data_IF_853117439151
#
_entry.id   IF_853117439151
#
_cell.length_a   1.000
_cell.length_b   1.000
_cell.length_c   1.000
_cell.angle_alpha   90.00
_cell.angle_beta   90.00
_cell.angle_gamma   90.00
#
_symmetry.space_group_name_H-M   'P 1'
#
loop_
_entity.id
_entity.type
_entity.pdbx_description
1 polymer ?
#
# COMPACT_ATOMS: atom_id res chain seq x y z
N UNK A 1 6.26 1.35 30.40
CA UNK A 1 5.58 0.97 29.58
C UNK A 1 4.74 0.06 30.23
N UNK A 2 3.54 0.66 30.57
CA UNK A 2 2.56 -0.47 31.28
C UNK A 2 1.52 -1.36 29.73
N UNK A 3 1.71 -2.79 30.11
CA UNK A 3 0.91 -3.61 29.16
C UNK A 3 -0.03 -3.71 28.79
N UNK A 4 -0.55 -3.11 27.43
CA UNK A 4 -1.83 -2.58 27.26
C UNK A 4 -2.65 -0.94 27.31
N UNK A 5 -1.81 -0.16 27.57
CA UNK A 5 -2.08 0.89 27.35
C UNK A 5 -2.13 2.14 26.52
N UNK A 6 -3.85 1.19 26.07
CA UNK A 6 -4.46 1.81 24.46
C UNK A 6 -4.40 3.52 24.74
N UNK A 7 -4.90 4.19 25.11
CA UNK A 7 -4.88 5.72 25.66
C UNK A 7 -3.75 6.48 25.36
N UNK A 8 -2.10 5.80 25.92
CA UNK A 8 -0.99 6.02 25.24
C UNK A 8 -0.70 5.98 23.78
N UNK A 9 -1.11 4.66 23.38
CA UNK A 9 -0.94 4.53 21.90
C UNK A 9 -1.41 5.37 20.72
N UNK A 10 -2.94 5.87 21.30
CA UNK A 10 -4.07 6.65 20.18
C UNK A 10 -3.07 8.44 20.49
N UNK A 11 -2.47 8.51 21.92
CA UNK A 11 -1.75 9.82 22.23
C UNK A 11 -0.57 9.94 21.33
N UNK A 12 0.59 8.97 20.66
CA UNK A 12 1.31 8.78 20.39
C UNK A 12 1.27 8.92 18.99
N UNK A 13 0.28 8.22 18.37
CA UNK A 13 0.01 7.75 17.04
C UNK A 13 0.66 8.51 15.86
N UNK A 14 0.94 9.79 16.15
CA UNK A 14 1.65 10.37 14.76
C UNK A 14 3.31 10.17 14.64
N UNK A 15 3.43 9.92 16.10
CA UNK A 15 4.74 9.80 16.09
C UNK A 15 5.15 7.72 15.56
N UNK A 16 4.21 7.38 15.61
CA UNK A 16 4.35 6.15 15.58
C UNK A 16 4.78 6.05 13.48
N UNK A 17 3.47 7.34 13.69
CA UNK A 17 4.17 7.43 11.68
C UNK A 17 4.73 8.13 10.91
N UNK A 18 5.88 8.43 11.83
CA UNK A 18 6.86 8.96 11.13
C UNK A 18 8.04 7.95 10.95
N UNK A 19 7.76 6.30 11.06
CA UNK A 19 8.59 5.49 11.05
C UNK A 19 8.77 4.95 9.63
N UNK A 20 9.69 5.61 8.67
CA UNK A 20 10.58 5.01 7.40
C UNK A 20 11.11 3.76 6.99
N UNK A 21 10.69 2.82 8.04
CA UNK A 21 10.97 1.33 7.85
C UNK A 21 13.03 1.32 7.65
N UNK A 22 13.62 2.22 7.78
CA UNK A 22 14.84 1.77 7.79
C UNK A 22 15.47 1.01 8.44
N UNK A 23 14.91 0.23 9.31
CA UNK A 23 15.08 -0.86 10.03
C UNK A 23 16.55 -0.74 11.12
N UNK A 24 17.14 0.66 11.11
CA UNK A 24 18.27 0.91 11.92
C UNK A 24 17.92 0.53 13.61
N UNK A 25 16.59 0.20 13.56
CA UNK A 25 16.30 -0.12 15.03
C UNK A 25 16.44 -1.66 15.22
N UNK A 26 16.09 -2.05 14.81
CA UNK A 26 16.06 -3.87 14.19
C UNK A 26 17.54 -4.21 14.58
N UNK A 27 18.22 -3.37 13.64
CA UNK A 27 19.56 -4.44 13.49
C UNK A 27 20.61 -3.86 14.71
N UNK A 28 20.01 -2.32 15.34
CA UNK A 28 21.27 -2.09 16.70
C UNK A 28 20.69 -2.78 18.02
N UNK A 29 19.26 -3.27 17.94
CA UNK A 29 19.06 -3.71 19.32
C UNK A 29 19.97 -4.95 19.43
N UNK A 30 20.51 -5.07 21.03
CA UNK A 30 20.99 -6.28 21.81
C UNK A 30 20.28 -7.11 22.04
N UNK A 31 18.90 -7.31 22.22
CA UNK A 31 17.95 -7.71 22.93
C UNK A 31 17.09 -8.86 21.56
N UNK A 32 17.39 -8.49 20.13
CA UNK A 32 16.94 -9.01 19.01
C UNK A 32 15.33 -8.54 19.06
N UNK A 33 15.00 -7.31 19.53
CA UNK A 33 13.71 -7.16 19.13
C UNK A 33 13.64 -6.48 17.85
N UNK A 34 12.76 -6.46 17.07
CA UNK A 34 11.95 -6.53 15.77
C UNK A 34 11.32 -5.47 16.13
N UNK A 35 11.93 -4.12 16.46
CA UNK A 35 11.34 -2.65 16.83
C UNK A 35 10.59 -2.19 15.10
N UNK A 36 10.87 -1.90 14.27
CA UNK A 36 10.22 -2.06 13.26
C UNK A 36 8.46 -3.03 12.82
N UNK A 37 9.27 -3.94 13.23
CA UNK A 37 7.60 -4.89 12.97
C UNK A 37 6.64 -4.53 13.97
N UNK A 38 7.06 -4.10 14.84
CA UNK A 38 6.14 -4.10 16.59
C UNK A 38 5.42 -2.58 15.63
N UNK A 39 6.05 -1.63 15.79
CA UNK A 39 5.46 -0.06 15.16
C UNK A 39 4.59 -0.50 13.87
N UNK A 40 4.81 -1.44 12.86
CA UNK A 40 3.95 -1.84 12.20
C UNK A 40 2.54 -2.18 12.52
N UNK A 41 3.11 -3.69 13.46
CA UNK A 41 1.51 -4.39 14.06
C UNK A 41 0.79 -3.72 14.63
N UNK A 42 1.71 -2.32 15.93
CA UNK A 42 0.78 -1.45 16.38
C UNK A 42 -0.22 -0.54 15.71
N UNK A 43 0.72 -0.08 14.23
CA UNK A 43 -0.13 0.67 13.30
C UNK A 43 -1.22 0.14 12.91
N UNK A 44 -1.42 -0.90 12.16
CA UNK A 44 -2.41 -2.08 11.85
C UNK A 44 -3.28 -2.45 12.86
N UNK A 45 -3.11 -2.50 13.93
CA UNK A 45 -3.98 -2.67 14.83
C UNK A 45 -4.83 -1.48 15.41
N UNK A 46 -3.93 -0.05 15.41
CA UNK A 46 -5.18 1.27 15.51
C UNK A 46 -6.03 1.23 13.82
N UNK A 47 -5.14 1.17 13.17
CA UNK A 47 -6.35 1.15 11.77
C UNK A 47 -7.62 -0.04 11.57
N UNK A 48 -7.16 -0.86 11.97
CA UNK A 48 -7.89 -2.04 12.38
C UNK A 48 -9.30 -1.90 13.20
N UNK A 49 -8.57 -1.09 14.53
CA UNK A 49 -9.84 -0.65 15.25
C UNK A 49 -10.53 0.18 15.34
N UNK A 50 -10.44 1.27 14.36
CA UNK A 50 -11.08 2.52 13.79
C UNK A 50 -9.95 3.52 14.66
N UNK A 51 -9.22 3.73 15.22
CA UNK A 51 -8.59 4.60 16.51
C UNK A 51 -7.75 5.32 16.20
N UNK A 52 -7.67 5.33 14.42
CA UNK A 52 -6.62 6.07 13.48
C UNK A 52 -7.19 6.39 12.37
N UNK A 53 -7.14 7.54 11.65
CA UNK A 53 -7.44 8.01 10.76
C UNK A 53 -6.68 6.81 9.51
N UNK A 54 -6.97 6.80 8.19
CA UNK A 54 -6.23 6.23 7.08
C UNK A 54 -5.27 7.57 6.55
N UNK A 55 -4.14 7.02 6.85
CA UNK A 55 -2.84 8.10 6.00
C UNK A 55 -2.97 7.78 4.69
N UNK A 56 -2.31 8.99 4.15
CA UNK A 56 -2.26 8.93 2.58
C UNK A 56 -1.54 8.08 1.81
N UNK A 57 -0.51 7.35 2.78
CA UNK A 57 0.56 6.17 2.64
C UNK A 57 -0.55 4.62 2.74
N UNK A 58 -1.17 4.33 3.68
CA UNK A 58 -2.36 2.98 3.71
C UNK A 58 -3.42 3.27 2.53
N UNK A 59 -4.05 4.62 2.52
CA UNK A 59 -4.57 4.62 1.24
C UNK A 59 -3.99 4.47 0.18
N UNK A 60 -2.72 4.75 -0.28
CA UNK A 60 -2.11 4.52 -1.73
C UNK A 60 -1.56 3.04 -1.66
N UNK A 61 -1.70 1.94 -0.55
CA UNK A 61 -1.35 1.02 -0.46
C UNK A 61 -2.23 0.18 -0.85
N UNK A 62 -3.53 0.63 0.03
CA UNK A 62 -5.02 -0.31 -0.53
C UNK A 62 -4.99 -0.17 -1.83
N UNK A 63 -5.20 1.32 -2.97
CA UNK A 63 -5.55 1.02 -4.06
C UNK A 63 -4.40 0.61 -4.95
N UNK A 64 -2.65 0.45 -4.25
CA UNK A 64 -1.50 0.21 -5.07
C UNK A 64 -2.35 -1.40 -5.75
N UNK A 65 -2.60 -2.26 -3.97
CA UNK A 65 -3.12 -3.88 -4.02
C UNK A 65 -4.22 -3.81 -4.79
N UNK A 66 -5.14 -3.12 -4.63
CA UNK A 66 -6.16 -2.93 -5.59
C UNK A 66 -6.17 -3.36 -6.78
N UNK A 67 -5.30 -2.16 -7.62
CA UNK A 67 -4.82 -1.98 -8.69
C UNK A 67 -4.28 -3.23 -9.17
N UNK A 68 -3.41 -4.40 -8.67
CA UNK A 68 -2.91 -5.56 -9.11
C UNK A 68 -3.60 -6.22 -8.85
N UNK A 69 -4.83 -6.41 -7.82
CA UNK A 69 -5.53 -7.57 -8.22
C UNK A 69 -6.45 -7.41 -9.64
N UNK A 70 -6.81 -6.39 -9.75
CA UNK A 70 -8.23 -6.24 -10.86
C UNK A 70 -7.09 -6.22 -11.85
N UNK A 71 -5.78 -5.78 -11.83
CA UNK A 71 -5.38 -6.24 -13.71
C UNK A 71 -3.86 -7.56 -13.74
N UNK A 72 -5.08 -8.48 -12.65
CA UNK A 72 -4.05 -9.84 -13.17
C UNK A 72 -2.58 -9.69 -12.57
N UNK A 73 -2.17 -8.89 -11.84
CA UNK A 73 -0.80 -8.81 -11.37
C UNK A 73 0.23 -8.14 -11.81
N UNK A 74 -0.04 -6.95 -12.70
CA UNK A 74 0.57 -6.30 -13.28
C UNK A 74 -0.02 -4.72 -13.20
N UNK A 75 0.95 -4.11 -13.05
CA UNK A 75 0.74 -2.61 -12.52
C UNK A 75 1.17 -1.82 -13.87
N UNK A 76 0.23 -0.64 -14.88
CA UNK A 76 1.57 0.40 -15.17
C UNK A 76 1.25 1.69 -14.99
N UNK A 77 1.93 2.41 -15.26
CA UNK A 77 1.80 3.85 -15.09
C UNK A 77 0.58 4.28 -15.16
N UNK A 78 0.02 4.14 -16.35
CA UNK A 78 -1.13 4.48 -16.67
C UNK A 78 -2.69 3.93 -16.03
N UNK A 79 -2.24 2.89 -15.47
CA UNK A 79 -3.91 2.41 -14.61
C UNK A 79 -3.30 2.73 -13.23
N UNK A 80 -1.93 2.78 -12.60
CA UNK A 80 -2.20 3.37 -11.23
C UNK A 80 -2.13 4.93 -11.06
N UNK A 81 -1.71 5.38 -12.46
CA UNK A 81 -2.31 6.83 -12.34
C UNK A 81 -3.09 7.30 -12.66
N UNK A 82 -4.32 6.49 -13.64
CA UNK A 82 -5.89 6.74 -13.23
C UNK A 82 -6.51 6.06 -11.65
N UNK A 83 -5.86 4.93 -11.54
CA UNK A 83 -6.36 4.44 -9.87
C UNK A 83 -5.76 5.75 -8.55
N UNK A 84 -4.70 6.26 -9.10
CA UNK A 84 -4.46 7.52 -7.63
C UNK A 84 -5.09 8.78 -8.38
N UNK A 85 -5.47 9.04 -9.51
CA UNK A 85 -6.27 10.40 -9.46
C UNK A 85 -7.70 9.97 -9.02
N UNK A 86 -8.39 9.26 -9.13
CA UNK A 86 -9.54 8.53 -9.20
C UNK A 86 -9.75 8.80 -7.15
N UNK A 87 -8.84 8.50 -6.48
CA UNK A 87 -8.48 8.22 -5.60
C UNK A 87 -7.52 9.84 -4.93
N UNK A 88 -7.64 10.82 -5.88
CA UNK A 88 -7.43 12.37 -5.41
C UNK A 88 -6.04 12.58 -4.64
N UNK A 89 -5.07 11.10 -5.10
CA UNK A 89 -3.64 11.84 -5.03
C UNK A 89 -2.71 12.62 -6.03
N UNK A 90 -3.47 12.58 -7.06
CA UNK A 90 -2.73 13.22 -8.25
C UNK A 90 -4.05 14.07 -9.31
N UNK A 91 -3.45 14.92 -9.69
CA UNK A 91 -4.53 15.66 -10.66
C UNK A 91 -4.10 16.23 -11.49
N UNK A 92 -4.67 15.30 -13.07
CA UNK A 92 -4.12 15.26 -14.18
C UNK A 92 -4.40 16.96 -14.65
N UNK A 93 -3.84 18.30 -15.17
CA UNK A 93 -4.52 19.07 -16.00
C UNK A 93 -4.74 18.65 -17.45
N UNK A 94 -5.23 18.94 -18.20
CA UNK A 94 -5.90 18.52 -19.59
C UNK A 94 -4.23 18.70 -20.38
N UNK A 95 -3.27 20.16 -19.99
CA UNK A 95 -2.15 20.34 -20.07
C UNK A 95 -1.38 18.89 -19.84
N UNK A 96 -1.14 18.10 -19.22
CA UNK A 96 -0.22 17.03 -18.51
C UNK A 96 -0.87 15.58 -19.28
N UNK A 97 -2.17 15.36 -19.65
CA UNK A 97 -2.72 14.64 -20.35
C UNK A 97 -2.09 14.93 -21.47
N UNK A 98 -1.92 15.93 -22.37
CA UNK A 98 -1.73 15.63 -24.22
C UNK A 98 -0.27 15.90 -23.89
N UNK A 99 0.60 16.44 -22.62
CA UNK A 99 2.01 15.74 -23.20
C UNK A 99 2.05 14.23 -22.62
N UNK A 100 1.50 13.70 -21.96
CA UNK A 100 1.60 12.16 -21.46
C UNK A 100 0.97 11.48 -22.72
N UNK A 101 0.06 12.14 -23.58
CA UNK A 101 -0.44 11.23 -24.71
C UNK A 101 0.44 10.65 -25.89
N UNK A 102 1.38 11.86 -26.14
CA UNK A 102 2.75 11.48 -27.25
C UNK A 102 3.16 10.15 -27.22
N UNK A 103 4.19 10.55 -25.52
CA UNK A 103 5.16 9.24 -25.20
C UNK A 103 4.19 8.02 -25.04
N UNK A 104 3.03 8.06 -24.66
CA UNK A 104 2.28 6.72 -24.18
C UNK A 104 1.66 5.83 -25.40
N UNK A 105 1.35 6.78 -27.16
CA UNK A 105 1.04 6.14 -27.72
C UNK A 105 2.09 5.41 -28.36
N UNK A 106 3.63 6.34 -28.54
CA UNK A 106 4.91 5.53 -28.77
C UNK A 106 4.83 4.44 -28.28
N UNK A 107 5.02 4.06 -26.63
CA UNK A 107 5.30 3.11 -25.86
C UNK A 107 4.64 2.15 -26.27
N UNK A 108 3.54 2.04 -26.80
CA UNK A 108 1.91 1.36 -27.00
C UNK A 108 1.59 0.88 -25.77
N UNK A 109 1.98 1.66 -24.89
CA UNK A 109 1.59 1.35 -23.30
C UNK A 109 -0.39 1.45 -23.60
N UNK A 110 -0.90 2.34 -24.29
CA UNK A 110 -2.50 2.04 -24.63
C UNK A 110 -3.00 0.94 -24.94
N UNK A 111 -2.23 0.04 -25.73
CA UNK A 111 -2.49 -1.41 -25.39
C UNK A 111 -2.82 -2.32 -23.80
N UNK A 112 -2.34 -1.93 -22.89
CA UNK A 112 -2.36 -2.58 -21.49
C UNK A 112 -3.40 -2.00 -21.02
N UNK A 113 -3.90 -0.86 -21.60
CA UNK A 113 -5.20 -0.33 -20.68
C UNK A 113 -6.46 -0.55 -21.78
N UNK A 114 -6.47 -1.63 -22.68
CA UNK A 114 -7.66 -1.90 -24.27
C UNK A 114 -7.35 -3.46 -23.43
N UNK A 115 -6.47 -4.56 -23.23
CA UNK A 115 -6.15 -5.93 -22.47
C UNK A 115 -4.95 -5.54 -21.75
N UNK A 116 -5.47 -5.42 -20.69
CA UNK A 116 -4.38 -5.98 -19.89
C UNK A 116 -3.63 -7.09 -19.56
N UNK A 117 -2.11 -7.21 -20.03
CA UNK A 117 -2.02 -8.54 -19.92
C UNK A 117 -1.96 -9.02 -18.42
N UNK A 118 -1.60 -10.65 -18.03
CA UNK A 118 -1.48 -10.62 -16.52
C UNK A 118 -0.82 -11.76 -16.65
N UNK A 119 -0.17 -11.54 -15.22
CA UNK A 119 0.69 -12.69 -14.93
C UNK A 119 0.37 -13.68 -14.95
N UNK A 120 1.32 -15.30 -15.82
CA UNK A 120 1.22 -16.37 -15.99
C UNK A 120 1.13 -16.72 -14.61
N UNK A 121 0.00 -17.77 -14.58
CA UNK A 121 -0.33 -18.52 -13.73
C UNK A 121 -0.86 -17.52 -12.62
N UNK A 122 -1.55 -16.76 -12.57
CA UNK A 122 -2.24 -15.44 -12.11
C UNK A 122 -3.41 -16.07 -11.43
N UNK A 123 -4.32 -16.99 -11.63
CA UNK A 123 -5.22 -17.72 -10.55
C UNK A 123 -4.74 -18.70 -9.48
N UNK A 124 -3.89 -18.82 -9.72
CA UNK A 124 -2.84 -19.79 -8.49
C UNK A 124 -2.08 -18.62 -7.61
N UNK A 125 -1.55 -17.71 -8.04
CA UNK A 125 -0.61 -16.58 -7.26
C UNK A 125 -2.08 -15.87 -6.46
N UNK A 126 -2.91 -15.03 -7.24
CA UNK A 126 -4.06 -14.58 -6.72
C UNK A 126 -4.63 -15.10 -5.20
N UNK A 127 -5.26 -16.59 -5.14
CA UNK A 127 -5.63 -17.21 -4.34
C UNK A 127 -4.36 -17.35 -3.31
N UNK A 128 -2.73 -17.07 -3.36
CA UNK A 128 -2.10 -17.24 -1.97
C UNK A 128 -2.49 -15.56 -1.64
N UNK A 129 -2.33 -15.33 -2.34
CA UNK A 129 -2.08 -13.61 -2.13
C UNK A 129 -3.66 -13.12 -1.39
N UNK A 130 -4.66 -14.02 -1.83
CA UNK A 130 -6.28 -13.78 -1.08
C UNK A 130 -6.23 -14.46 0.29
N UNK A 131 -4.99 -15.35 0.23
CA UNK A 131 -4.94 -16.17 1.53
C UNK A 131 -4.08 -15.30 2.43
N UNK A 132 -3.18 -15.06 2.14
CA UNK A 132 -1.94 -14.48 2.96
C UNK A 132 -2.80 -13.06 3.21
N UNK A 133 -3.82 -12.45 2.82
CA UNK A 133 -4.19 -10.88 3.37
C UNK A 133 -5.54 -11.37 4.46
N UNK A 134 -6.09 -12.85 3.79
CA UNK A 134 -7.05 -13.20 5.51
C UNK A 134 -5.86 -13.08 6.84
N UNK A 135 -5.03 -13.92 6.50
CA UNK A 135 -3.90 -14.15 7.47
C UNK A 135 -3.38 -12.80 8.21
N UNK A 136 -2.92 -11.72 7.93
CA UNK A 136 -2.91 -10.76 8.02
C UNK A 136 -3.97 -9.65 9.26
N UNK A 137 -5.21 -10.32 8.69
CA UNK A 137 -6.64 -10.04 9.21
C UNK A 137 -6.54 -10.33 10.36
N UNK A 138 -6.22 -11.45 10.99
CA UNK A 138 -6.38 -12.54 12.39
C UNK A 138 -5.39 -12.04 13.70
N UNK A 139 -5.06 -11.10 14.00
CA UNK A 139 -4.48 -10.97 15.71
C UNK A 139 -5.25 -12.16 16.09
N UNK A 140 -4.97 -13.34 16.80
CA UNK A 140 -5.44 -13.70 17.84
C UNK A 140 -6.23 -12.98 19.05
#
# INVERSE_FOLDING_TARGET
ARKGDKQTLIELRDSLWRCVSCQKCTHRCPKGVLVEEVVHAIHNYMLKHELVKKDPGTVFDELFLQTVMENGGRITELSLGAASAKAGFVTFSLKDLLTMAGPLLKSGLYKDLLKPSKVKNWDRIRKVLEEAMKEEVRPE
#
